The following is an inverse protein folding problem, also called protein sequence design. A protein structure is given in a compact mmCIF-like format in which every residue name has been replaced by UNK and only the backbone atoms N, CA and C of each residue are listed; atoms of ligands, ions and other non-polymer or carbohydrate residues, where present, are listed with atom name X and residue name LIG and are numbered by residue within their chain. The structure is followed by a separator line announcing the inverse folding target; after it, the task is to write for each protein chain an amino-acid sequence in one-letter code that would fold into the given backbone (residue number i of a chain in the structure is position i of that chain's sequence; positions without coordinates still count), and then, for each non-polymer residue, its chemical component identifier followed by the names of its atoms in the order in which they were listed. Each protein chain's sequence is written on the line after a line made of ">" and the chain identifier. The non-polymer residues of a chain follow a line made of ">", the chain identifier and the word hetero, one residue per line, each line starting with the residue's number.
data_IF_727514024472
#
_entry.id   IF_727514024472
#
_cell.length_a   1.000
_cell.length_b   1.000
_cell.length_c   1.000
_cell.angle_alpha   90.00
_cell.angle_beta   90.00
_cell.angle_gamma   90.00
#
_symmetry.space_group_name_H-M   'P 1'
#
loop_
_entity.id
_entity.type
_entity.pdbx_description
1 polymer ?
#
# COMPACT_ATOMS: atom_id res chain seq x y z
N UNK A 1 46.40 24.37 -17.37
CA UNK A 1 47.11 22.75 -16.31
C UNK A 1 46.94 22.89 -15.14
N UNK A 2 46.07 23.43 -14.23
CA UNK A 2 46.18 23.17 -12.85
C UNK A 2 45.78 22.07 -12.66
N UNK A 3 46.37 21.41 -11.96
CA UNK A 3 46.19 20.12 -11.41
C UNK A 3 44.57 19.83 -10.47
N UNK A 4 43.87 19.09 -10.42
CA UNK A 4 43.04 18.96 -9.77
C UNK A 4 43.39 18.20 -8.25
N UNK A 5 43.59 18.93 -7.24
CA UNK A 5 43.39 17.96 -6.13
C UNK A 5 42.37 17.37 -5.70
N UNK A 6 42.41 16.44 -6.26
CA UNK A 6 41.22 14.97 -6.07
C UNK A 6 41.67 15.06 -4.10
N UNK A 7 40.79 15.82 -3.71
CA UNK A 7 40.66 15.16 -2.05
C UNK A 7 40.53 13.75 -1.78
N UNK A 8 41.38 13.09 -1.39
CA UNK A 8 41.77 11.84 -0.85
C UNK A 8 40.40 11.28 0.27
N UNK A 9 39.79 10.15 0.11
CA UNK A 9 39.33 9.85 1.22
C UNK A 9 39.65 9.68 3.22
N UNK A 10 41.06 10.29 2.32
CA UNK A 10 41.96 9.80 4.05
C UNK A 10 42.00 10.92 4.53
N UNK A 11 41.75 12.60 3.50
CA UNK A 11 42.26 13.78 4.23
C UNK A 11 40.92 14.31 5.15
N UNK A 12 39.35 13.29 5.01
CA UNK A 12 38.36 13.30 5.84
C UNK A 12 38.36 13.16 6.83
N UNK A 13 39.63 11.58 7.34
CA UNK A 13 40.05 11.08 8.45
C UNK A 13 41.15 11.52 9.40
N UNK A 14 41.47 12.64 9.15
CA UNK A 14 42.62 13.43 10.26
C UNK A 14 42.42 13.30 11.59
N UNK A 15 41.89 12.00 12.14
CA UNK A 15 42.25 12.02 13.63
C UNK A 15 42.79 12.34 15.14
N UNK A 16 43.78 13.08 14.36
CA UNK A 16 44.82 13.56 15.20
C UNK A 16 44.32 15.01 15.82
N UNK A 17 43.12 15.51 15.38
CA UNK A 17 42.87 16.86 16.15
C UNK A 17 41.69 16.54 16.70
N UNK A 18 41.14 16.16 17.13
CA UNK A 18 40.24 15.91 17.68
C UNK A 18 40.23 15.52 19.23
N UNK A 19 38.96 16.35 19.94
CA UNK A 19 39.54 16.43 21.77
C UNK A 19 38.46 15.57 22.05
N UNK A 20 39.24 14.84 23.28
CA UNK A 20 38.44 13.74 24.08
C UNK A 20 37.03 14.08 23.97
N UNK A 21 35.95 14.82 24.46
CA UNK A 21 35.04 15.05 24.44
C UNK A 21 34.31 14.67 23.19
N UNK A 22 34.77 15.49 21.57
CA UNK A 22 34.46 15.19 20.53
C UNK A 22 34.26 13.94 20.09
N UNK A 23 35.68 13.37 20.13
CA UNK A 23 35.90 11.70 19.50
C UNK A 23 34.95 11.26 20.42
N UNK A 24 34.48 11.07 21.57
CA UNK A 24 33.20 10.32 22.05
C UNK A 24 31.54 10.38 21.68
N UNK A 25 31.44 11.64 21.20
CA UNK A 25 30.45 11.81 20.52
C UNK A 25 30.18 11.99 19.01
N UNK A 26 31.47 11.84 18.63
CA UNK A 26 31.40 10.95 17.10
C UNK A 26 31.61 9.24 17.55
N UNK A 27 31.96 8.40 18.03
CA UNK A 27 32.06 7.39 18.15
C UNK A 27 30.66 6.53 18.38
N UNK A 28 30.19 7.68 19.46
CA UNK A 28 28.56 7.04 19.69
C UNK A 28 27.82 7.83 18.60
N UNK A 29 27.97 8.74 17.67
CA UNK A 29 26.62 8.96 16.52
C UNK A 29 27.71 8.00 15.42
N UNK A 30 28.49 7.13 14.95
CA UNK A 30 29.17 6.70 14.35
C UNK A 30 28.73 4.50 14.56
N UNK A 31 28.77 4.35 16.05
CA UNK A 31 28.29 3.15 16.46
C UNK A 31 26.64 3.24 16.52
N UNK A 32 26.20 4.31 16.65
CA UNK A 32 24.59 4.32 16.62
C UNK A 32 24.22 4.27 15.12
N UNK A 33 25.17 4.92 14.28
CA UNK A 33 24.76 4.75 12.46
C UNK A 33 25.31 3.24 11.66
N UNK A 34 26.34 2.80 12.19
CA UNK A 34 26.34 1.47 12.21
C UNK A 34 25.11 0.71 12.58
N UNK A 35 25.11 0.77 13.45
CA UNK A 35 23.99 0.04 14.46
C UNK A 35 22.65 0.14 13.44
N UNK A 36 22.08 0.93 13.36
CA UNK A 36 21.27 1.42 12.38
C UNK A 36 21.15 1.17 10.90
N UNK A 37 22.02 1.45 10.26
CA UNK A 37 22.74 0.94 8.96
C UNK A 37 22.46 -1.07 8.94
N UNK A 38 23.45 -1.43 10.26
CA UNK A 38 23.10 -2.74 9.87
C UNK A 38 21.80 -3.48 10.14
N UNK A 39 21.04 -3.07 11.23
CA UNK A 39 19.56 -3.18 11.63
C UNK A 39 18.72 -3.06 10.02
N UNK A 40 19.23 -1.82 9.33
CA UNK A 40 18.24 -1.79 8.11
C UNK A 40 18.60 -3.03 7.18
N UNK A 41 19.92 -3.49 6.83
CA UNK A 41 20.49 -4.45 6.24
C UNK A 41 19.86 -5.59 6.50
N UNK A 42 19.63 -5.96 7.78
CA UNK A 42 19.44 -7.26 8.19
C UNK A 42 17.71 -6.91 7.97
N UNK A 43 17.05 -5.92 7.84
CA UNK A 43 15.45 -6.14 7.58
C UNK A 43 15.28 -6.07 5.63
N UNK A 44 16.46 -5.65 5.48
CA UNK A 44 15.79 -5.52 3.56
C UNK A 44 15.86 -7.38 3.20
N UNK A 45 14.89 -7.11 2.47
CA UNK A 45 14.66 -8.37 2.22
C UNK A 45 15.37 -9.67 1.20
N UNK A 46 15.98 -8.36 0.22
CA UNK A 46 16.95 -8.90 -0.56
C UNK A 46 18.36 -9.45 0.25
N UNK A 47 18.97 -8.73 1.28
CA UNK A 47 19.86 -9.53 2.02
C UNK A 47 19.20 -10.79 2.83
N UNK A 48 17.97 -10.94 3.34
CA UNK A 48 18.07 -11.57 4.01
C UNK A 48 17.96 -12.66 3.14
N UNK A 49 17.42 -12.72 1.18
CA UNK A 49 17.17 -13.53 0.84
C UNK A 49 18.48 -14.06 0.11
N UNK A 50 19.39 -13.29 0.11
CA UNK A 50 20.76 -13.97 -0.25
C UNK A 50 21.45 -14.21 0.67
N UNK A 51 20.88 -14.32 1.96
CA UNK A 51 21.77 -15.24 2.84
C UNK A 51 21.39 -16.59 3.23
N UNK A 52 19.74 -16.57 3.17
CA UNK A 52 19.22 -17.78 3.19
C UNK A 52 19.78 -18.91 1.71
N UNK A 53 19.67 -18.29 0.67
CA UNK A 53 20.56 -19.10 -0.50
C UNK A 53 22.28 -19.25 0.03
N UNK A 54 22.82 -18.42 0.42
CA UNK A 54 24.04 -19.25 0.99
C UNK A 54 24.14 -20.30 1.89
N UNK A 55 23.30 -20.28 2.68
CA UNK A 55 22.90 -21.29 3.72
C UNK A 55 22.59 -22.54 2.83
N UNK A 56 21.60 -22.45 2.25
CA UNK A 56 20.97 -23.41 1.16
C UNK A 56 22.02 -24.22 0.51
N UNK A 57 23.12 -23.49 -0.28
CA UNK A 57 24.52 -23.39 -0.56
C UNK A 57 25.27 -24.47 -0.20
N UNK A 58 25.53 -24.24 1.25
CA UNK A 58 25.93 -25.15 2.48
C UNK A 58 25.24 -26.58 2.51
N UNK A 59 24.08 -26.37 2.55
CA UNK A 59 23.75 -27.62 2.60
C UNK A 59 23.36 -28.71 1.20
N UNK A 60 23.29 -27.81 0.62
CA UNK A 60 23.66 -28.76 -0.58
C UNK A 60 24.74 -29.09 -0.79
N UNK A 61 26.05 -28.90 -0.05
CA UNK A 61 27.18 -29.50 -0.13
C UNK A 61 27.24 -30.92 0.65
N UNK A 62 26.21 -30.86 1.55
CA UNK A 62 26.10 -32.57 2.26
C UNK A 62 24.98 -33.48 1.34
N UNK A 63 23.89 -32.31 0.81
CA UNK A 63 22.45 -33.59 0.12
C UNK A 63 22.45 -32.89 -1.38
N UNK A 64 22.76 -33.57 -2.20
CA UNK A 64 22.86 -33.06 -3.44
C UNK A 64 22.04 -32.98 -4.64
N UNK A 65 21.00 -33.67 -4.12
CA UNK A 65 19.64 -33.61 -4.31
C UNK A 65 18.90 -32.33 -4.24
N UNK A 66 19.45 -31.58 -2.92
CA UNK A 66 18.28 -30.16 -3.24
C UNK A 66 18.95 -29.26 -3.89
N UNK A 67 19.97 -29.30 -5.29
CA UNK A 67 20.65 -28.20 -5.99
C UNK A 67 19.55 -27.86 -7.02
N UNK A 68 18.38 -28.23 -7.00
CA UNK A 68 17.29 -27.82 -7.69
C UNK A 68 16.79 -26.85 -7.27
N UNK A 69 16.75 -26.57 -5.58
CA UNK A 69 15.87 -25.56 -5.05
C UNK A 69 17.16 -24.35 -5.55
N UNK A 70 18.02 -24.39 -5.80
CA UNK A 70 18.47 -23.09 -6.43
C UNK A 70 18.00 -22.48 -7.62
N UNK A 71 17.16 -23.14 -8.33
CA UNK A 71 16.44 -22.69 -9.58
C UNK A 71 15.66 -21.64 -8.98
N UNK A 72 14.93 -21.76 -7.79
CA UNK A 72 14.07 -20.85 -7.56
C UNK A 72 14.72 -19.30 -7.62
N UNK A 73 15.84 -19.33 -7.33
CA UNK A 73 16.39 -17.72 -7.51
C UNK A 73 15.94 -17.05 -9.01
N UNK A 74 15.85 -18.26 -9.96
CA UNK A 74 14.84 -17.23 -11.18
C UNK A 74 13.95 -16.71 -10.91
N UNK A 75 13.19 -17.46 -10.53
CA UNK A 75 11.74 -16.60 -9.65
C UNK A 75 11.67 -14.74 -9.46
N UNK A 76 12.67 -15.32 -8.47
CA UNK A 76 12.69 -13.87 -7.48
C UNK A 76 14.00 -12.65 -8.49
N UNK A 77 14.99 -13.29 -9.09
CA UNK A 77 15.38 -12.33 -10.34
C UNK A 77 14.91 -11.87 -11.61
N UNK A 78 13.52 -12.29 -12.15
CA UNK A 78 12.65 -12.35 -13.00
C UNK A 78 11.26 -11.17 -12.54
N UNK A 79 11.79 -9.83 -12.77
CA UNK A 79 10.59 -9.34 -12.57
C UNK A 79 9.07 -9.33 -13.43
N UNK A 80 8.82 -10.60 -14.21
CA UNK A 80 8.00 -11.01 -14.88
C UNK A 80 7.41 -12.56 -13.74
N UNK A 81 8.10 -13.13 -13.45
CA UNK A 81 7.94 -14.36 -12.81
C UNK A 81 7.44 -13.67 -11.44
N UNK A 82 8.31 -12.57 -10.57
CA UNK A 82 7.74 -12.42 -9.72
C UNK A 82 6.14 -11.45 -9.45
N UNK A 83 6.00 -11.21 -10.62
CA UNK A 83 4.37 -10.58 -10.38
C UNK A 83 3.47 -11.83 -10.63
N UNK A 84 4.08 -13.16 -10.92
CA UNK A 84 2.96 -14.26 -11.02
C UNK A 84 2.81 -15.01 -9.68
N UNK A 85 4.35 -14.47 -9.05
CA UNK A 85 4.00 -14.86 -7.94
C UNK A 85 3.13 -13.90 -6.63
N UNK A 86 3.60 -13.03 -7.14
CA UNK A 86 3.06 -11.74 -6.11
C UNK A 86 0.99 -11.87 -6.56
N UNK A 87 0.95 -12.22 -7.89
CA UNK A 87 -0.76 -12.27 -7.56
C UNK A 87 -1.33 -13.71 -6.85
N UNK A 88 -0.21 -14.97 -6.94
CA UNK A 88 -1.19 -15.79 -5.90
C UNK A 88 -0.81 -15.56 -4.33
N UNK A 89 0.27 -14.51 -4.01
CA UNK A 89 0.01 -14.30 -2.59
C UNK A 89 -0.50 -13.14 -2.42
N UNK A 90 -1.05 -12.14 -2.86
CA UNK A 90 -1.64 -10.89 -2.90
C UNK A 90 -3.23 -11.33 -2.42
N UNK A 91 -4.06 -12.13 -2.75
CA UNK A 91 -5.31 -12.90 -1.79
C UNK A 91 -5.09 -13.96 -1.36
N UNK A 92 -3.86 -14.39 -1.24
CA UNK A 92 -3.06 -15.97 0.04
C UNK A 92 -3.76 -16.15 0.71
N UNK A 93 -4.93 -15.34 1.85
CA UNK A 93 -5.84 -15.47 2.99
C UNK A 93 -6.70 -16.07 2.32
N UNK A 94 -7.49 -15.36 1.27
CA UNK A 94 -8.65 -15.85 0.94
C UNK A 94 -8.59 -17.28 0.35
N UNK A 95 -7.12 -17.93 -0.61
CA UNK A 95 -7.30 -18.82 -1.19
C UNK A 95 -7.14 -19.87 -0.37
N UNK A 96 -6.06 -19.47 0.67
CA UNK A 96 -5.76 -20.56 1.92
C UNK A 96 -7.16 -20.90 2.80
N UNK A 97 -7.93 -20.07 2.73
CA UNK A 97 -9.41 -20.43 3.27
C UNK A 97 -10.31 -21.08 2.35
N UNK A 98 -9.97 -21.13 1.17
CA UNK A 98 -10.73 -21.95 0.29
C UNK A 98 -10.10 -23.25 0.06
N UNK A 99 -8.90 -23.18 0.25
CA UNK A 99 -8.00 -24.65 -0.13
C UNK A 99 -8.68 -25.09 1.57
N UNK A 100 -8.89 -24.88 2.59
CA UNK A 100 -8.93 -25.12 3.93
C UNK A 100 -10.54 -25.85 3.85
N UNK A 101 -11.71 -24.79 3.21
CA UNK A 101 -12.82 -25.11 3.35
C UNK A 101 -13.22 -26.40 2.01
N UNK A 102 -12.10 -26.48 1.12
CA UNK A 102 -12.26 -27.83 0.42
C UNK A 102 -11.55 -29.46 1.23
N UNK A 103 -10.80 -28.89 2.12
CA UNK A 103 -10.10 -29.98 2.91
C UNK A 103 -11.33 -30.61 3.60
N UNK A 104 -12.08 -29.57 4.55
CA UNK A 104 -13.52 -29.89 5.09
C UNK A 104 -14.72 -30.65 4.13
N UNK A 105 -14.72 -29.72 3.09
CA UNK A 105 -16.30 -30.61 2.07
C UNK A 105 -15.39 -31.99 1.93
N UNK A 106 -14.45 -32.29 1.36
CA UNK A 106 -13.43 -33.11 0.96
C UNK A 106 -13.49 -34.03 1.94
N UNK A 107 -13.35 -33.85 3.31
CA UNK A 107 -13.55 -34.89 4.42
C UNK A 107 -15.12 -35.01 4.93
N UNK A 108 -15.95 -34.29 4.18
CA UNK A 108 -17.39 -34.55 4.66
C UNK A 108 -18.18 -35.65 3.36
N UNK A 109 -17.15 -35.36 2.44
CA UNK A 109 -17.32 -36.48 1.56
C UNK A 109 -16.95 -38.08 1.76
N UNK A 110 -15.50 -37.58 2.64
CA UNK A 110 -14.48 -39.14 3.13
C UNK A 110 -15.36 -40.06 4.14
N UNK A 111 -16.11 -39.02 4.84
CA UNK A 111 -17.37 -39.78 6.01
C UNK A 111 -18.67 -40.31 4.98
N UNK A 112 -18.75 -39.74 4.70
CA UNK A 112 -20.07 -40.52 3.33
C UNK A 112 -20.11 -41.49 2.46
N UNK A 113 -18.58 -41.55 2.02
CA UNK A 113 -18.17 -42.44 1.22
C UNK A 113 -17.37 -43.95 2.69
N UNK A 114 -17.12 -43.60 3.69
CA UNK A 114 -16.85 -45.10 4.40
C UNK A 114 -17.88 -45.49 4.91
N UNK A 115 -19.44 -44.66 4.99
CA UNK A 115 -20.79 -45.25 6.00
C UNK A 115 -21.67 -45.53 4.63
N UNK A 116 -21.83 -45.00 3.48
CA UNK A 116 -22.68 -45.26 2.09
C UNK A 116 -21.75 -46.35 1.43
N UNK A 117 -20.58 -46.73 1.30
CA UNK A 117 -20.04 -47.58 0.57
C UNK A 117 -18.80 -48.98 1.55
N UNK A 118 -19.14 -49.14 2.48
CA UNK A 118 -18.12 -50.05 3.00
C UNK A 118 -17.50 -51.05 2.23
N UNK A 119 -16.35 -51.19 2.21
CA UNK A 119 -15.57 -52.07 1.43
C UNK A 119 -15.83 -52.14 -0.60
N UNK A 120 -16.40 -51.00 -0.83
CA UNK A 120 -16.43 -50.66 -2.59
C UNK A 120 -15.31 -49.74 -2.88
N UNK A 121 -14.23 -49.19 -1.97
CA UNK A 121 -13.39 -48.39 -2.39
C UNK A 121 -11.88 -49.29 -3.00
N UNK A 122 -11.52 -48.89 -4.35
CA UNK A 122 -10.80 -50.13 -4.77
C UNK A 122 -9.55 -49.46 -4.88
N UNK A 123 -9.11 -49.30 -4.33
CA UNK A 123 -6.94 -48.42 -5.26
C UNK A 123 -6.12 -49.75 -5.55
N UNK A 124 -6.55 -50.07 -6.22
CA UNK A 124 -5.76 -50.85 -7.41
C UNK A 124 -5.54 -50.54 -8.85
N UNK A 125 -4.21 -50.18 -9.75
CA UNK A 125 -3.94 -50.09 -10.86
C UNK A 125 -4.31 -51.93 -11.13
N UNK A 126 -4.81 -51.98 -11.80
CA UNK A 126 -4.75 -53.18 -12.75
C UNK A 126 -3.35 -53.17 -13.49
N UNK A 127 -2.03 -53.42 -12.61
CA UNK A 127 -0.65 -54.13 -12.71
C UNK A 127 -1.04 -55.73 -13.29
N UNK A 128 -1.10 -55.96 -14.85
CA UNK A 128 -1.15 -57.58 -14.94
C UNK A 128 0.30 -57.76 -15.41
N UNK A 129 1.07 -58.12 -14.40
CA UNK A 129 2.42 -58.87 -14.32
C UNK A 129 2.14 -60.40 -14.84
N UNK A 130 2.62 -60.37 -16.42
CA UNK A 130 2.64 -61.41 -17.04
C UNK A 130 3.40 -62.85 -16.49
N UNK A 131 2.52 -63.87 -16.00
CA UNK A 131 3.36 -64.99 -15.94
C UNK A 131 3.61 -65.60 -14.53
N UNK A 132 3.10 -64.73 -13.15
CA UNK A 132 3.10 -65.56 -12.48
C UNK A 132 1.71 -65.60 -11.56
N UNK A 133 0.80 -66.14 -11.07
CA UNK A 133 -0.56 -66.58 -10.04
C UNK A 133 0.16 -65.91 -8.84
N UNK A 134 0.55 -64.86 -8.68
CA UNK A 134 0.30 -64.51 -7.12
C UNK A 134 -1.12 -64.03 -7.19
N UNK A 135 -1.67 -64.15 -5.78
CA UNK A 135 -2.75 -64.32 -5.56
C UNK A 135 -3.19 -62.42 -5.76
N UNK A 136 -3.64 -62.05 -6.77
CA UNK A 136 -4.16 -60.30 -6.75
C UNK A 136 -5.24 -60.09 -5.92
N UNK A 137 -5.64 -60.60 -5.31
CA UNK A 137 -6.66 -60.42 -4.37
C UNK A 137 -6.14 -60.02 -2.91
N UNK A 138 -4.95 -59.65 -2.63
CA UNK A 138 -4.73 -59.20 -1.33
C UNK A 138 -4.06 -57.69 -1.65
N UNK A 139 -4.50 -56.80 -2.35
CA UNK A 139 -4.02 -55.99 -2.38
C UNK A 139 -5.60 -54.50 -2.82
N UNK A 140 -6.37 -55.00 -2.73
CA UNK A 140 -7.39 -54.43 -2.19
C UNK A 140 -7.14 -54.04 -0.92
N UNK A 141 -6.91 -52.80 -0.69
CA UNK A 141 -7.22 -51.95 0.55
C UNK A 141 -8.25 -50.93 0.36
N UNK A 142 -9.46 -51.89 0.64
CA UNK A 142 -10.64 -50.87 1.09
C UNK A 142 -10.09 -49.95 1.77
N UNK A 143 -11.00 -49.10 1.95
CA UNK A 143 -11.24 -47.68 2.88
C UNK A 143 -11.49 -48.59 4.19
N UNK A 144 -10.94 -48.91 5.11
CA UNK A 144 -10.70 -49.18 6.20
C UNK A 144 -10.92 -48.71 7.72
N UNK A 145 -10.32 -47.27 7.00
CA UNK A 145 -10.54 -46.16 8.12
C UNK A 145 -10.43 -45.37 7.50
N UNK A 146 -11.32 -43.98 8.11
CA UNK A 146 -11.61 -42.71 7.89
C UNK A 146 -10.05 -41.63 7.28
N UNK A 147 -9.18 -42.09 7.90
CA UNK A 147 -7.85 -41.42 6.96
C UNK A 147 -7.92 -41.89 5.75
N UNK A 148 -7.46 -43.22 5.64
CA UNK A 148 -7.29 -44.01 4.19
C UNK A 148 -8.71 -43.13 2.93
N UNK A 149 -9.98 -42.67 3.60
CA UNK A 149 -10.91 -42.60 2.77
C UNK A 149 -10.63 -41.09 2.20
N UNK A 150 -9.71 -40.55 2.98
CA UNK A 150 -9.89 -39.18 3.25
C UNK A 150 -8.16 -38.71 2.25
N UNK A 151 -7.34 -39.72 2.08
CA UNK A 151 -6.35 -40.03 1.37
C UNK A 151 -6.54 -40.14 0.03
N UNK A 152 -7.61 -41.84 -0.28
CA UNK A 152 -8.08 -41.69 -1.78
C UNK A 152 -8.72 -40.66 -1.87
N UNK A 153 -9.88 -39.61 -1.54
CA UNK A 153 -10.12 -38.66 -2.26
C UNK A 153 -9.69 -37.93 -2.45
N UNK A 154 -8.91 -36.70 -1.68
CA UNK A 154 -7.56 -36.12 -2.12
C UNK A 154 -6.69 -36.88 -3.51
N UNK A 155 -6.30 -38.39 -3.23
CA UNK A 155 -5.25 -39.06 -4.11
C UNK A 155 -5.66 -39.26 -5.62
N UNK A 156 -7.12 -39.66 -5.28
CA UNK A 156 -7.82 -39.96 -6.88
C UNK A 156 -8.61 -38.53 -6.79
N UNK A 157 -9.65 -38.47 -6.23
CA UNK A 157 -10.96 -37.38 -6.10
C UNK A 157 -10.04 -35.71 -6.98
N UNK A 158 -9.38 -35.62 -6.19
CA UNK A 158 -9.02 -34.26 -6.97
C UNK A 158 -8.15 -34.31 -7.73
N UNK A 159 -7.57 -35.02 -8.29
CA UNK A 159 -6.19 -34.97 -8.84
C UNK A 159 -7.15 -35.40 -10.62
N UNK A 160 -7.83 -36.58 -10.45
CA UNK A 160 -8.50 -37.03 -11.01
C UNK A 160 -9.41 -36.13 -12.01
N UNK A 161 -10.04 -35.79 -10.87
CA UNK A 161 -11.81 -34.93 -11.14
C UNK A 161 -13.00 -36.10 -10.76
N UNK A 162 -12.56 -37.69 -10.41
CA UNK A 162 -13.25 -38.46 -10.69
C UNK A 162 -13.06 -39.46 -9.65
N UNK A 163 -14.36 -39.23 -8.42
CA UNK A 163 -13.91 -40.24 -7.26
C UNK A 163 -14.59 -41.51 -7.52
N UNK A 164 -15.81 -41.93 -8.51
CA UNK A 164 -15.98 -42.81 -8.90
C UNK A 164 -15.63 -44.18 -9.67
N UNK A 165 -14.17 -43.36 -10.44
CA UNK A 165 -13.78 -44.35 -10.73
C UNK A 165 -12.66 -45.35 -9.12
N UNK A 166 -12.47 -44.96 -8.13
CA UNK A 166 -12.20 -45.46 -7.12
C UNK A 166 -13.28 -46.21 -6.26
N UNK A 167 -14.29 -46.00 -7.02
CA UNK A 167 -15.32 -47.28 -6.55
C UNK A 167 -15.32 -48.45 -7.71
N UNK A 168 -16.06 -49.27 -7.07
CA UNK A 168 -16.11 -50.88 -7.88
C UNK A 168 -16.98 -50.74 -8.72
N UNK A 169 -17.00 -51.41 -9.52
CA UNK A 169 -18.17 -51.33 -10.58
C UNK A 169 -19.31 -51.58 -10.48
N UNK A 170 -20.27 -51.03 -10.62
CA UNK A 170 -21.79 -51.68 -10.17
C UNK A 170 -22.34 -52.52 -10.74
N UNK A 171 -22.75 -53.77 -10.65
CA UNK A 171 -23.66 -54.89 -11.06
C UNK A 171 -24.52 -54.87 -11.50
N UNK A 172 -25.46 -54.89 -12.33
CA UNK A 172 -26.94 -54.22 -12.82
C UNK A 172 -27.54 -55.03 -11.71
N UNK A 173 -27.56 -55.82 -11.28
CA UNK A 173 -28.26 -56.67 -9.66
C UNK A 173 -28.45 -55.97 -8.18
N UNK A 174 -27.94 -55.07 -8.27
CA UNK A 174 -27.80 -54.55 -6.93
C UNK A 174 -28.20 -52.66 -7.15
N UNK A 175 -29.62 -52.31 -7.72
CA UNK A 175 -30.06 -51.30 -7.82
C UNK A 175 -30.11 -50.22 -6.69
N UNK A 176 -29.86 -50.61 -5.39
CA UNK A 176 -29.40 -49.37 -4.35
C UNK A 176 -28.06 -48.78 -4.60
N UNK A 177 -27.27 -49.82 -4.74
CA UNK A 177 -25.76 -49.55 -5.00
C UNK A 177 -25.56 -48.54 -6.03
N UNK A 178 -26.22 -48.98 -6.88
CA UNK A 178 -26.33 -48.33 -8.32
C UNK A 178 -26.67 -46.77 -8.18
N UNK A 179 -27.84 -46.49 -7.79
CA UNK A 179 -28.25 -45.10 -7.49
C UNK A 179 -27.45 -44.47 -6.53
N UNK A 180 -26.67 -44.93 -5.53
CA UNK A 180 -26.44 -44.30 -4.99
C UNK A 180 -25.35 -43.96 -5.01
N UNK A 181 -24.59 -44.72 -5.62
CA UNK A 181 -22.99 -44.48 -6.37
C UNK A 181 -22.90 -43.46 -7.45
N UNK A 182 -24.19 -43.23 -8.00
CA UNK A 182 -24.42 -42.20 -9.48
C UNK A 182 -24.42 -41.20 -8.39
N UNK A 183 -25.76 -40.58 -7.47
CA UNK A 183 -25.99 -39.83 -6.96
C UNK A 183 -23.94 -39.33 -6.13
N UNK A 184 -24.37 -40.19 -5.24
CA UNK A 184 -22.59 -39.74 -4.86
C UNK A 184 -21.57 -39.31 -5.66
N UNK A 185 -21.36 -40.04 -7.04
CA UNK A 185 -20.23 -39.98 -7.96
C UNK A 185 -20.77 -38.20 -8.30
N UNK A 186 -21.46 -38.30 -8.92
CA UNK A 186 -21.79 -36.79 -9.66
C UNK A 186 -22.14 -35.58 -8.26
N UNK A 187 -22.74 -35.73 -7.21
CA UNK A 187 -22.31 -34.55 -6.32
C UNK A 187 -21.33 -34.50 -5.82
N UNK A 188 -19.92 -35.45 -6.40
CA UNK A 188 -18.28 -35.12 -5.85
C UNK A 188 -17.84 -34.04 -6.72
N UNK A 189 -18.68 -34.92 -8.18
CA UNK A 189 -18.04 -34.31 -9.64
C UNK A 189 -18.43 -32.66 -9.07
N UNK A 190 -19.37 -32.63 -9.05
CA UNK A 190 -20.44 -31.20 -9.02
C UNK A 190 -19.60 -30.09 -7.99
N UNK A 191 -19.46 -30.20 -6.69
CA UNK A 191 -19.08 -29.68 -5.49
C UNK A 191 -18.08 -29.65 -5.82
N UNK A 192 -17.18 -30.58 -5.93
CA UNK A 192 -15.50 -30.53 -5.57
C UNK A 192 -15.05 -30.05 -6.72
N UNK A 193 -15.00 -30.54 -8.05
CA UNK A 193 -14.41 -30.62 -9.48
C UNK A 193 -15.24 -29.21 -9.76
N UNK A 194 -16.28 -29.30 -9.80
CA UNK A 194 -16.74 -28.41 -10.48
C UNK A 194 -16.94 -26.70 -9.95
N UNK A 195 -17.39 -26.78 -8.83
CA UNK A 195 -17.83 -25.83 -7.74
C UNK A 195 -16.24 -25.14 -7.28
N UNK A 196 -15.43 -26.09 -6.29
CA UNK A 196 -14.58 -25.44 -5.43
C UNK A 196 -13.12 -25.50 -6.45
N UNK A 197 -13.09 -26.39 -7.25
CA UNK A 197 -11.69 -26.25 -8.76
C UNK A 197 -11.64 -24.90 -9.39
N UNK A 198 -13.02 -24.25 -9.93
CA UNK A 198 -13.37 -23.38 -10.44
C UNK A 198 -13.09 -21.81 -9.45
N UNK A 199 -13.83 -22.00 -8.58
CA UNK A 199 -13.82 -20.82 -7.43
C UNK A 199 -12.12 -20.86 -7.09
N UNK A 200 -11.45 -21.79 -7.05
CA UNK A 200 -10.20 -21.14 -6.74
C UNK A 200 -9.31 -20.54 -7.86
N UNK A 201 -9.33 -21.21 -8.97
CA UNK A 201 -9.22 -20.50 -10.31
C UNK A 201 -9.61 -18.98 -10.28
N UNK A 202 -11.28 -18.95 -9.89
CA UNK A 202 -11.88 -17.97 -10.20
C UNK A 202 -11.37 -16.80 -9.55
N UNK A 203 -11.02 -16.93 -7.84
CA UNK A 203 -10.10 -16.30 -7.20
C UNK A 203 -8.72 -15.76 -7.82
N UNK A 204 -8.10 -16.69 -8.42
CA UNK A 204 -6.27 -16.24 -8.99
C UNK A 204 -6.76 -14.91 -10.26
N UNK A 205 -7.79 -15.74 -11.30
CA UNK A 205 -7.87 -14.74 -12.31
C UNK A 205 -8.67 -13.27 -11.96
N UNK A 206 -9.19 -13.41 -10.55
CA UNK A 206 -9.70 -11.99 -10.02
C UNK A 206 -8.55 -11.01 -10.08
N UNK A 207 -7.72 -12.13 -8.57
CA UNK A 207 -5.95 -11.34 -8.40
C UNK A 207 -5.34 -10.64 -9.49
N UNK A 208 -4.82 -11.53 -10.93
CA UNK A 208 -4.24 -11.02 -11.92
C UNK A 208 -5.36 -9.94 -12.77
N UNK A 209 -6.37 -9.97 -12.40
CA UNK A 209 -7.21 -8.31 -13.09
C UNK A 209 -7.12 -7.65 -12.20
N UNK A 210 -7.16 -7.73 -11.23
CA UNK A 210 -6.88 -6.59 -9.76
C UNK A 210 -5.08 -5.71 -10.11
N UNK A 211 -4.65 -6.58 -10.11
CA UNK A 211 -3.11 -6.19 -10.04
C UNK A 211 -2.53 -5.52 -11.67
N UNK A 212 -3.33 -6.02 -12.31
CA UNK A 212 -3.22 -5.26 -13.82
C UNK A 212 -3.86 -3.74 -13.48
N UNK A 213 -5.21 -3.47 -13.24
CA UNK A 213 -5.84 -2.72 -12.74
C UNK A 213 -5.02 -1.14 -12.12
N UNK A 214 -4.34 -1.98 -10.96
CA UNK A 214 -3.34 -1.54 -10.03
C UNK A 214 -2.58 -1.04 -10.98
N UNK A 215 -1.73 -1.45 -11.87
CA UNK A 215 -0.70 -1.37 -12.48
C UNK A 215 -0.97 -0.28 -13.49
N UNK A 216 -1.91 -0.26 -14.34
CA UNK A 216 -2.63 0.37 -15.34
C UNK A 216 -2.60 1.84 -15.23
N UNK A 217 -3.48 1.87 -13.84
CA UNK A 217 -3.52 3.52 -13.32
C UNK A 217 -2.66 4.25 -12.61
N UNK A 218 -1.61 3.66 -11.89
CA UNK A 218 -0.27 3.86 -11.85
C UNK A 218 0.05 4.52 -13.23
N UNK A 219 0.64 3.56 -14.06
CA UNK A 219 0.73 4.69 -15.63
C UNK A 219 -0.12 5.44 -16.34
N UNK A 220 -1.03 5.35 -15.52
CA UNK A 220 -1.82 6.34 -16.34
C UNK A 220 -1.73 7.77 -15.50
N UNK A 221 -1.86 7.58 -14.34
CA UNK A 221 -1.57 8.76 -13.46
C UNK A 221 -0.05 9.23 -13.65
N UNK A 222 1.14 8.54 -13.87
CA UNK A 222 2.09 8.88 -14.12
C UNK A 222 2.32 9.75 -15.70
N UNK A 223 1.76 9.35 -16.46
CA UNK A 223 2.00 9.60 -17.88
C UNK A 223 0.80 10.69 -17.64
N UNK A 224 -0.52 11.17 -17.24
CA UNK A 224 -1.29 11.77 -17.12
C UNK A 224 -1.30 13.16 -16.57
N UNK A 225 -0.70 12.68 -14.99
CA UNK A 225 -0.43 13.38 -14.15
C UNK A 225 1.20 14.54 -13.68
N UNK A 226 1.48 15.96 -13.67
CA UNK A 226 2.60 16.02 -13.18
C UNK A 226 2.90 15.40 -11.83
N UNK A 227 4.15 15.05 -11.71
CA UNK A 227 4.96 14.76 -10.49
C UNK A 227 4.56 15.53 -9.41
N UNK A 228 4.82 16.73 -9.61
CA UNK A 228 5.07 17.69 -8.49
C UNK A 228 4.12 18.54 -8.42
N UNK A 229 3.10 19.17 -9.06
CA UNK A 229 1.77 19.83 -8.66
C UNK A 229 0.22 19.16 -9.24
N UNK A 230 0.54 17.55 -9.46
CA UNK A 230 -0.69 17.01 -9.77
C UNK A 230 -1.84 17.72 -10.79
N UNK A 231 -1.47 18.57 -11.96
CA UNK A 231 -2.32 19.12 -12.68
C UNK A 231 -2.18 18.20 -13.85
N UNK A 232 -3.19 17.88 -14.18
CA UNK A 232 -3.53 17.01 -15.78
C UNK A 232 -2.79 17.40 -16.92
N UNK A 233 -1.79 16.84 -17.85
CA UNK A 233 -0.88 17.07 -18.80
C UNK A 233 -1.94 17.96 -20.23
N UNK A 234 -2.83 17.30 -20.12
CA UNK A 234 -3.80 17.93 -20.83
C UNK A 234 -4.21 19.60 -20.78
N UNK A 235 -4.35 20.03 -19.29
CA UNK A 235 -4.62 21.27 -18.71
C UNK A 235 -3.44 22.15 -19.50
N UNK A 236 -2.11 21.76 -19.37
CA UNK A 236 -0.55 22.38 -19.93
C UNK A 236 -0.82 22.34 -21.65
N UNK A 237 -1.47 21.29 -22.29
CA UNK A 237 -1.65 22.10 -23.60
C UNK A 237 -2.17 22.48 -23.83
N UNK A 238 -3.32 22.93 -23.14
CA UNK A 238 -4.54 24.05 -23.28
C UNK A 238 -4.02 25.17 -22.77
N UNK A 239 -3.73 25.64 -22.18
CA UNK A 239 -3.28 26.48 -21.34
C UNK A 239 -2.16 27.15 -20.64
N UNK A 240 -1.14 26.04 -20.79
CA UNK A 240 -0.10 26.76 -20.80
C UNK A 240 0.79 28.08 -21.22
N UNK A 241 1.74 28.88 -20.80
CA UNK A 241 1.76 29.85 -21.60
C UNK A 241 3.17 29.91 -21.86
N UNK A 242 4.30 28.88 -21.15
CA UNK A 242 5.68 28.57 -21.89
C UNK A 242 6.14 27.34 -22.65
N UNK A 243 5.44 26.84 -22.40
CA UNK A 243 4.91 25.37 -23.11
C UNK A 243 4.15 24.43 -23.61
N UNK A 244 4.68 23.55 -23.79
CA UNK A 244 3.75 22.05 -23.70
C UNK A 244 4.13 21.40 -22.10
N UNK A 245 2.97 20.26 -22.21
CA UNK A 245 3.24 19.44 -20.91
C UNK A 245 5.30 18.71 -20.88
N UNK A 246 5.68 19.00 -22.20
CA UNK A 246 6.84 18.21 -22.01
C UNK A 246 7.98 19.04 -21.41
N UNK A 247 7.80 20.02 -22.09
CA UNK A 247 8.55 21.44 -21.53
C UNK A 247 8.46 21.40 -19.90
N UNK A 248 6.85 21.86 -19.17
CA UNK A 248 6.75 21.79 -17.98
C UNK A 248 7.67 20.63 -17.01
N UNK A 249 6.90 19.55 -17.22
CA UNK A 249 8.14 18.66 -16.88
C UNK A 249 9.38 18.35 -16.39
N UNK A 250 10.17 18.78 -17.83
CA UNK A 250 11.71 19.10 -17.90
C UNK A 250 12.58 20.19 -17.33
N UNK A 251 11.57 21.04 -17.71
CA UNK A 251 12.48 22.64 -16.63
C UNK A 251 11.84 23.89 -15.94
N UNK A 252 10.50 23.52 -15.63
CA UNK A 252 9.68 23.95 -14.50
C UNK A 252 9.60 22.88 -13.41
N UNK A 253 8.87 21.90 -13.47
CA UNK A 253 8.60 20.87 -12.69
C UNK A 253 9.65 19.45 -12.87
N UNK A 254 10.87 19.87 -12.98
CA UNK A 254 11.65 18.31 -13.44
C UNK A 254 12.13 17.83 -11.65
N UNK A 255 11.65 16.33 -11.36
CA UNK A 255 11.69 16.01 -10.03
C UNK A 255 12.73 16.06 -9.00
N UNK A 256 14.12 15.70 -10.23
CA UNK A 256 15.44 15.89 -9.41
C UNK A 256 15.57 17.20 -8.80
N UNK A 257 15.34 18.17 -9.61
CA UNK A 257 15.26 19.53 -9.06
C UNK A 257 14.58 19.67 -7.79
N UNK A 258 13.89 19.52 -7.32
CA UNK A 258 13.46 19.53 -5.98
C UNK A 258 14.21 18.23 -4.64
N UNK A 259 14.96 17.37 -5.42
CA UNK A 259 15.71 16.64 -4.61
C UNK A 259 16.96 17.30 -4.46
N UNK A 260 17.67 17.56 -5.43
CA UNK A 260 18.64 18.65 -5.56
C UNK A 260 18.51 19.80 -4.86
N UNK A 261 17.70 20.44 -4.70
CA UNK A 261 17.55 21.50 -4.01
C UNK A 261 17.26 21.05 -2.33
N UNK A 262 16.87 20.25 -2.02
CA UNK A 262 16.40 19.67 -0.67
C UNK A 262 17.99 18.85 -0.20
N UNK A 263 19.06 18.63 -0.60
CA UNK A 263 20.71 18.07 -0.40
C UNK A 263 21.16 19.40 -0.12
N UNK A 264 20.85 20.13 -1.18
CA UNK A 264 21.38 21.63 -1.78
C UNK A 264 21.56 22.63 0.02
N UNK A 265 19.96 22.32 0.47
CA UNK A 265 19.59 23.23 1.54
C UNK A 265 20.50 21.83 3.18
N UNK A 266 20.61 20.82 3.30
CA UNK A 266 20.75 20.06 3.83
C UNK A 266 22.53 20.36 4.44
N UNK A 267 23.32 20.53 2.97
CA UNK A 267 24.66 20.80 3.06
C UNK A 267 25.21 22.12 3.20
N UNK A 268 23.92 22.86 2.79
CA UNK A 268 24.51 24.73 3.09
C UNK A 268 24.38 25.01 3.96
N UNK A 269 25.62 26.32 4.71
CA UNK A 269 25.30 26.78 5.96
C UNK A 269 24.15 27.74 6.43
N UNK A 270 23.77 27.71 7.36
CA UNK A 270 22.70 28.02 7.92
C UNK A 270 22.26 29.68 7.97
N UNK A 271 23.03 30.16 7.87
CA UNK A 271 23.81 31.39 8.41
C UNK A 271 23.74 32.33 6.47
N UNK A 272 24.44 31.13 5.73
CA UNK A 272 24.32 31.96 4.15
C UNK A 272 22.96 31.34 3.80
N UNK A 273 21.62 31.10 4.18
CA UNK A 273 20.60 30.90 3.52
C UNK A 273 20.26 31.97 2.78
N UNK A 274 19.37 32.37 2.18
CA UNK A 274 18.61 33.25 1.12
C UNK A 274 17.27 33.45 2.34
N UNK A 275 16.59 34.23 2.11
CA UNK A 275 15.08 34.42 2.76
C UNK A 275 13.81 33.43 2.26
N UNK A 276 14.23 32.83 1.05
CA UNK A 276 13.71 31.96 0.04
C UNK A 276 13.88 30.50 1.11
N UNK A 277 15.07 30.77 0.70
CA UNK A 277 15.83 29.27 1.50
C UNK A 277 15.77 29.03 2.79
N UNK A 278 15.56 30.05 3.72
CA UNK A 278 15.04 29.79 5.15
C UNK A 278 13.62 29.67 5.59
N UNK A 279 13.21 30.32 4.65
CA UNK A 279 11.44 29.95 5.00
C UNK A 279 10.98 28.37 4.36
N UNK A 280 11.78 27.51 3.18
CA UNK A 280 11.75 26.73 2.89
C UNK A 280 12.56 25.49 4.11
N UNK A 281 13.52 25.92 4.61
CA UNK A 281 14.03 25.24 5.55
C UNK A 281 13.27 24.69 7.10
N UNK A 282 12.49 26.04 7.14
CA UNK A 282 11.64 26.43 8.57
C UNK A 282 10.65 25.34 8.44
N UNK A 283 10.03 25.17 6.78
CA UNK A 283 8.89 24.24 6.45
C UNK A 283 9.53 23.09 6.69
N UNK A 284 10.38 22.40 5.90
CA UNK A 284 10.86 21.36 5.91
C UNK A 284 11.36 20.48 7.15
N UNK A 285 11.99 21.75 8.23
CA UNK A 285 11.93 21.23 9.92
C UNK A 285 10.70 20.96 10.39
N UNK A 286 9.42 21.69 10.43
CA UNK A 286 8.23 21.35 10.71
C UNK A 286 7.97 20.12 10.42
N UNK A 287 8.21 19.72 9.12
CA UNK A 287 7.50 18.91 8.47
C UNK A 287 6.35 19.14 7.50
N UNK A 288 6.08 20.15 7.12
CA UNK A 288 5.32 20.76 5.97
C UNK A 288 5.56 21.15 4.42
N UNK A 289 4.82 20.71 3.91
CA UNK A 289 4.77 20.08 2.42
C UNK A 289 4.18 21.58 1.72
N UNK A 290 3.79 22.20 1.90
CA UNK A 290 2.55 23.61 1.78
C UNK A 290 4.29 24.67 0.68
N UNK A 291 5.21 24.24 0.78
CA UNK A 291 6.38 24.69 -0.38
C UNK A 291 6.74 24.11 -1.46
N UNK A 292 6.08 23.32 -1.34
CA UNK A 292 5.88 22.54 -2.70
C UNK A 292 4.62 22.93 -3.52
N UNK A 293 4.40 23.10 -5.05
CA UNK A 293 3.11 23.44 -5.31
C UNK A 293 2.08 22.41 -5.63
N UNK A 294 0.88 22.51 -5.09
CA UNK A 294 -0.15 21.41 -5.29
C UNK A 294 -1.24 22.14 -5.99
N UNK A 295 -1.82 21.50 -7.01
CA UNK A 295 -3.00 22.27 -8.12
C UNK A 295 -2.80 23.77 -8.46
N UNK A 296 -1.20 23.92 -8.73
CA UNK A 296 -0.66 25.60 -9.41
C UNK A 296 0.08 25.27 -9.89
N UNK A 297 0.47 26.05 -11.19
CA UNK A 297 1.67 26.16 -11.69
C UNK A 297 1.83 27.71 -12.43
N UNK A 298 3.29 28.03 -12.63
CA UNK A 298 3.39 29.62 -13.18
C UNK A 298 2.91 29.40 -14.40
N UNK A 299 3.04 28.86 -14.94
CA UNK A 299 2.31 28.88 -16.53
C UNK A 299 1.09 28.86 -17.40
N UNK A 300 0.72 28.69 -16.08
CA UNK A 300 -1.47 28.33 -15.80
C UNK A 300 -2.19 29.70 -15.17
N UNK A 301 -0.71 30.44 -15.02
CA UNK A 301 -1.52 31.95 -14.01
C UNK A 301 -1.81 32.62 -14.71
N UNK A 302 -3.16 33.41 -14.55
CA UNK A 302 -3.49 34.63 -16.05
C UNK A 302 -2.89 35.57 -15.21
N UNK A 303 -2.35 36.04 -16.50
CA UNK A 303 -1.10 37.06 -16.81
C UNK A 303 -2.55 38.36 -16.62
N UNK A 304 -1.90 39.35 -15.49
CA UNK A 304 -2.57 40.56 -15.00
C UNK A 304 -2.52 41.23 -16.46
N UNK A 305 -3.76 41.61 -17.15
CA UNK A 305 -3.94 41.74 -18.23
C UNK A 305 -3.14 43.37 -18.72
N UNK A 306 -2.44 43.75 -18.90
CA UNK A 306 -2.03 44.92 -19.43
C UNK A 306 -2.84 45.47 -20.73
N UNK A 307 -3.63 46.78 -20.19
CA UNK A 307 -4.44 47.41 -20.96
C UNK A 307 -4.74 47.37 -22.63
N UNK A 308 -5.86 46.50 -22.90
CA UNK A 308 -6.24 46.10 -24.38
C UNK A 308 -6.14 47.61 -25.07
N UNK A 309 -4.78 47.78 -26.16
CA UNK A 309 -4.66 48.70 -26.96
C UNK A 309 -5.86 48.17 -28.14
N UNK A 310 -7.19 48.85 -27.84
CA UNK A 310 -7.87 48.68 -28.96
C UNK A 310 -7.90 50.52 -29.63
N UNK A 311 -7.34 49.89 -31.04
CA UNK A 311 -7.45 50.89 -31.80
C UNK A 311 -9.01 50.67 -32.66
N UNK A 312 -9.69 51.85 -32.39
CA UNK A 312 -10.97 51.90 -33.16
C UNK A 312 -11.94 53.11 -32.43
N UNK A 313 -11.77 53.82 -32.86
CA UNK A 313 -13.26 54.95 -32.31
C UNK A 313 -14.36 54.90 -31.39
N UNK A 314 -14.11 55.26 -30.11
CA UNK A 314 -15.79 55.37 -30.26
C UNK A 314 -15.34 55.24 -27.96
N UNK A 315 -15.02 56.41 -27.50
CA UNK A 315 -15.06 56.81 -26.30
C UNK A 315 -15.36 55.74 -24.98
N UNK A 316 -14.36 55.24 -24.29
CA UNK A 316 -15.01 54.70 -23.35
C UNK A 316 -15.65 55.26 -21.79
N UNK A 317 -17.20 54.82 -21.80
CA UNK A 317 -17.37 55.06 -20.50
C UNK A 317 -17.28 54.86 -19.01
N UNK A 318 -15.99 55.44 -18.62
CA UNK A 318 -15.24 54.88 -17.45
C UNK A 318 -16.39 55.56 -16.22
N UNK A 319 -17.82 55.87 -16.19
CA UNK A 319 -18.35 55.73 -15.79
C UNK A 319 -19.47 54.43 -14.76
N UNK A 320 -18.64 53.28 -15.41
CA UNK A 320 -19.28 52.05 -15.01
C UNK A 320 -18.80 51.03 -13.91
N UNK A 321 -17.38 51.16 -14.22
CA UNK A 321 -16.51 50.89 -13.22
C UNK A 321 -16.66 51.22 -12.12
N UNK A 322 -16.21 52.63 -11.94
CA UNK A 322 -16.33 53.06 -10.94
C UNK A 322 -17.65 53.25 -9.84
N UNK A 323 -18.91 52.84 -10.72
CA UNK A 323 -20.02 52.81 -9.81
C UNK A 323 -19.80 51.43 -9.63
N UNK A 324 -19.28 50.19 -10.13
CA UNK A 324 -19.34 49.14 -9.36
C UNK A 324 -18.08 48.92 -8.40
N UNK A 325 -17.15 49.79 -8.13
CA UNK A 325 -16.20 49.59 -6.89
C UNK A 325 -17.13 50.39 -5.75
N UNK A 326 -17.69 51.27 -6.04
CA UNK A 326 -18.37 52.29 -5.23
C UNK A 326 -19.37 51.41 -4.55
N UNK A 327 -20.56 50.64 -5.02
CA UNK A 327 -21.28 49.56 -4.62
C UNK A 327 -20.22 48.43 -3.99
N UNK A 328 -19.39 48.18 -4.22
CA UNK A 328 -18.43 47.17 -3.27
C UNK A 328 -17.73 47.46 -1.95
N UNK A 329 -17.32 48.92 -2.11
CA UNK A 329 -17.14 49.56 -0.94
C UNK A 329 -18.08 50.45 0.52
N UNK A 330 -19.24 50.37 -0.52
CA UNK A 330 -20.36 50.22 0.58
C UNK A 330 -21.03 49.30 0.93
N UNK A 331 -21.26 47.95 -0.01
CA UNK A 331 -21.02 47.01 1.09
C UNK A 331 -20.04 46.55 1.98
N UNK A 332 -18.72 46.76 1.78
CA UNK A 332 -18.02 46.61 2.45
C UNK A 332 -17.91 47.18 4.02
N UNK A 333 -18.59 48.46 4.01
CA UNK A 333 -18.88 49.69 4.68
C UNK A 333 -20.25 48.94 5.63
N UNK A 334 -20.94 48.56 5.25
CA UNK A 334 -21.97 47.85 5.93
C UNK A 334 -21.91 47.09 6.51
N UNK A 335 -20.92 46.18 5.90
CA UNK A 335 -20.79 44.65 6.76
C UNK A 335 -19.46 44.86 7.60
N UNK A 336 -18.83 46.06 7.92
CA UNK A 336 -18.19 46.76 8.86
C UNK A 336 -18.87 47.39 10.36
N UNK A 337 -19.82 47.92 9.52
CA UNK A 337 -20.32 48.87 10.91
C UNK A 337 -21.22 47.64 11.37
N UNK A 338 -21.75 46.47 10.57
CA UNK A 338 -22.65 45.24 11.26
C UNK A 338 -21.80 44.64 12.21
N UNK A 339 -20.43 44.56 11.99
CA UNK A 339 -19.74 43.84 12.80
C UNK A 339 -18.86 44.71 14.14
N UNK A 340 -18.62 46.15 13.97
CA UNK A 340 -18.71 47.03 15.03
C UNK A 340 -19.64 46.72 15.92
N UNK A 341 -20.88 46.55 15.44
CA UNK A 341 -22.19 46.75 16.31
C UNK A 341 -22.43 45.76 16.83
N UNK A 342 -22.03 44.55 16.41
CA UNK A 342 -22.14 42.70 17.01
C UNK A 342 -20.96 43.13 18.36
N UNK A 343 -19.66 43.85 17.75
CA UNK A 343 -18.68 43.76 19.33
C UNK A 343 -19.17 45.00 20.01
N UNK A 344 -19.69 45.66 19.63
CA UNK A 344 -19.99 46.99 20.95
C UNK A 344 -21.05 46.48 21.63
N UNK A 345 -21.97 45.52 21.20
CA UNK A 345 -23.37 44.76 21.84
C UNK A 345 -22.85 43.67 22.79
N UNK A 346 -21.76 42.92 22.49
CA UNK A 346 -21.11 41.94 22.81
C UNK A 346 -20.19 42.56 24.33
N UNK A 347 -19.77 43.85 23.98
CA UNK A 347 -18.81 44.22 24.73
C UNK A 347 -19.81 44.41 25.87
N UNK A 348 -21.11 45.37 25.73
CA UNK A 348 -22.06 46.10 26.21
C UNK A 348 -22.82 44.83 27.39
N UNK A 349 -22.75 43.47 26.55
CA UNK A 349 -23.83 41.98 27.63
C UNK A 349 -22.71 41.53 28.34
N UNK A 350 -21.32 41.50 27.81
CA UNK A 350 -20.43 41.19 28.88
C UNK A 350 -20.07 42.23 30.15
N UNK A 351 -20.31 43.55 30.01
CA UNK A 351 -20.15 44.19 31.02
C UNK A 351 -21.20 44.19 31.97
N UNK A 352 -22.39 44.59 31.50
CA UNK A 352 -23.48 44.27 32.30
C UNK A 352 -23.54 42.81 33.38
N UNK A 353 -23.10 41.82 32.36
CA UNK A 353 -22.89 40.25 33.48
C UNK A 353 -21.68 40.69 34.26
N UNK A 354 -20.59 41.42 34.06
CA UNK A 354 -19.67 42.04 34.91
C UNK A 354 -20.35 42.77 36.51
N UNK A 355 -21.33 43.74 35.92
CA UNK A 355 -22.08 44.52 37.04
C UNK A 355 -23.07 43.78 37.82
N UNK A 356 -23.91 42.71 37.11
CA UNK A 356 -24.81 41.77 37.55
C UNK A 356 -23.73 40.70 38.72
N UNK A 357 -22.80 40.11 38.56
CA UNK A 357 -21.80 39.19 39.32
C UNK A 357 -21.32 40.06 40.59
N UNK A 358 -20.92 41.33 39.85
CA UNK A 358 -20.28 42.32 41.22
C UNK A 358 -21.45 42.74 41.90
N UNK A 359 -22.65 42.96 41.91
CA UNK A 359 -23.90 43.08 43.06
C UNK A 359 -24.40 42.23 43.30
N UNK A 360 -24.17 40.89 42.91
CA UNK A 360 -24.35 39.53 43.37
C UNK A 360 -22.98 39.40 44.60
N UNK A 361 -21.68 39.88 44.51
CA UNK A 361 -20.58 39.73 45.34
C UNK A 361 -21.20 40.32 46.44
N UNK A 362 -21.62 41.63 46.09
CA UNK A 362 -22.11 42.56 47.39
C UNK A 362 -23.04 42.36 48.15
N UNK A 363 -24.27 41.22 47.61
CA UNK A 363 -25.24 40.93 48.33
C UNK A 363 -24.71 39.75 49.31
N UNK A 364 -24.15 39.09 48.48
CA UNK A 364 -23.18 38.06 49.46
C UNK A 364 -22.49 38.23 50.65
N UNK A 365 -21.46 39.16 50.72
CA UNK A 365 -20.74 39.73 51.52
C UNK A 365 -21.57 40.25 52.54
N UNK A 366 -22.85 41.25 52.35
CA UNK A 366 -23.80 41.61 53.31
C UNK A 366 -24.46 40.63 53.77
N UNK A 367 -24.25 39.63 54.09
CA UNK A 367 -25.02 38.28 54.25
C UNK A 367 -23.77 37.13 55.00
N UNK A 368 -22.97 38.08 55.12
CA UNK A 368 -21.81 37.03 56.52
C UNK A 368 -21.82 38.15 57.64
N UNK A 369 -22.19 37.34 58.77
CA UNK A 369 -22.34 37.74 60.52
C UNK A 369 -20.84 38.58 60.53
N UNK A 370 -20.40 39.49 60.82
CA UNK A 370 -19.29 40.00 61.66
C UNK A 370 -19.47 39.00 63.09
N UNK A 371 -18.67 37.98 63.35
CA UNK A 371 -18.00 37.67 65.04
C UNK A 371 -17.53 38.49 65.06
N UNK A 372 -17.81 38.72 66.51
CA UNK A 372 -17.22 39.45 67.46
C UNK A 372 -15.93 38.32 67.61
N UNK A 373 -15.13 39.23 67.62
CA UNK A 373 -13.64 39.18 68.76
C UNK A 373 -14.44 38.51 70.46
N UNK A 374 -13.73 37.27 70.81
CA UNK A 374 -13.58 36.52 71.94
C UNK A 374 -12.76 35.31 72.55
N UNK A 375 -11.45 35.51 72.78
CA UNK A 375 -10.56 34.58 73.13
C UNK A 375 -9.46 33.87 72.31
#
# INVERSE_FOLDING_TARGET
>A
LEEEKLISIYDVFDFKRMGRREYHGFLKKNLFFVYRSTVALLQSYLFVWRWMYLGLSIVITFFPMLSCLLLLELMAQSGTLNQVAKALTHRGKQLMLTVVLGVVISYMFSVLGFVLFPDKFELAPPEVIEGSTIDIHHYHTPCTTLWRCLVVNFAVGLTSGDLGSALAPASYHDSYYMVWRVVYTLSYFVIITTILMNMIFGIIIDTFGELRAERDEIKDDIVGNCFICSVEASIFDRKSRTGDYAYHIKYEHHMWDYLAFFVYLQEKDKNDYTGMESYVAELVANKDEAWVPNGAALCLSPVPTAVEEKNGSSQPDERGEEKTYAKRIEALETVVADLAGKWNEGHAKSLDQIVETRAAIERLAAKIPLQSDEA
#
